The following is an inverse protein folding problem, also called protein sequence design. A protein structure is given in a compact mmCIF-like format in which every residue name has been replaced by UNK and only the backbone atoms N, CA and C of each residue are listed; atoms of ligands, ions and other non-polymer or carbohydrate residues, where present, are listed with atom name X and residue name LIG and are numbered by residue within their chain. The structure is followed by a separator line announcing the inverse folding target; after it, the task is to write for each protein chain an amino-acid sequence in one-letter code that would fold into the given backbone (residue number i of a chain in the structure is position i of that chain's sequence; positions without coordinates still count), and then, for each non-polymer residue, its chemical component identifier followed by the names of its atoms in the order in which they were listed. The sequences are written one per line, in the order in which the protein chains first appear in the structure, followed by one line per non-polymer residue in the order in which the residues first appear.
data_IF_001092413209
#
_entry.id   IF_001092413209
#
_cell.length_a   1.000
_cell.length_b   1.000
_cell.length_c   1.000
_cell.angle_alpha   90.00
_cell.angle_beta   90.00
_cell.angle_gamma   90.00
#
_symmetry.space_group_name_H-M   'P 1'
#
loop_
_entity.id
_entity.type
_entity.pdbx_description
1 polymer ?
#
# COMPACT_ATOMS: atom_id res chain seq x y z
N UNK A 1 -39.30 -5.27 49.66
CA UNK A 1 -39.10 -6.43 49.19
C UNK A 1 -38.65 -6.62 48.05
N UNK A 2 -38.02 -6.34 47.40
CA UNK A 2 -37.56 -6.00 46.04
C UNK A 2 -38.10 -6.93 44.80
N UNK A 3 -39.39 -6.58 43.83
CA UNK A 3 -39.55 -6.96 43.17
C UNK A 3 -38.95 -6.85 41.81
N UNK A 4 -38.30 -7.94 41.16
CA UNK A 4 -37.16 -8.56 40.40
C UNK A 4 -37.73 -7.76 38.95
N UNK A 5 -37.35 -6.96 38.22
CA UNK A 5 -37.90 -6.20 36.87
C UNK A 5 -37.54 -7.00 35.65
N UNK A 6 -37.93 -8.38 35.53
CA UNK A 6 -37.70 -8.88 34.31
C UNK A 6 -37.74 -7.89 33.03
N UNK A 7 -37.71 -7.28 32.43
CA UNK A 7 -37.36 -6.64 31.26
C UNK A 7 -36.54 -7.32 30.48
N UNK A 8 -37.72 -8.31 29.63
CA UNK A 8 -37.19 -8.95 28.33
C UNK A 8 -37.47 -8.09 27.38
N UNK A 9 -36.20 -7.32 26.85
CA UNK A 9 -35.84 -6.95 25.46
C UNK A 9 -35.95 -7.51 24.35
N UNK A 10 -36.58 -7.80 23.87
CA UNK A 10 -37.19 -8.78 22.83
C UNK A 10 -35.80 -8.54 21.88
N UNK A 11 -35.16 -10.36 21.90
CA UNK A 11 -34.27 -10.45 20.90
C UNK A 11 -35.40 -10.82 20.06
N UNK A 12 -35.28 -10.37 18.57
CA UNK A 12 -35.77 -9.88 17.59
C UNK A 12 -34.66 -10.75 16.85
N UNK A 13 -35.23 -12.20 16.92
CA UNK A 13 -34.75 -13.15 15.95
C UNK A 13 -34.71 -12.40 14.31
N UNK A 14 -33.59 -11.41 13.81
CA UNK A 14 -33.82 -10.99 12.37
C UNK A 14 -33.72 -12.85 12.01
N UNK A 15 -34.81 -13.21 11.51
CA UNK A 15 -34.69 -14.47 10.19
C UNK A 15 -33.51 -14.76 9.54
N UNK A 16 -32.59 -15.56 9.79
CA UNK A 16 -31.35 -15.72 8.72
C UNK A 16 -32.21 -16.51 7.60
N UNK A 17 -33.43 -15.89 7.11
CA UNK A 17 -33.93 -16.44 5.51
C UNK A 17 -33.67 -15.47 4.60
N UNK A 18 -33.07 -14.15 5.00
CA UNK A 18 -33.51 -12.96 3.68
C UNK A 18 -31.76 -12.57 3.17
N UNK A 19 -30.68 -13.31 3.76
CA UNK A 19 -29.18 -12.81 3.16
C UNK A 19 -28.72 -13.92 2.20
N UNK A 20 -29.54 -14.80 1.55
CA UNK A 20 -29.41 -15.63 -0.03
C UNK A 20 -29.34 -14.71 -0.75
N UNK A 21 -28.15 -14.13 -1.08
CA UNK A 21 -27.64 -13.03 -2.44
C UNK A 21 -27.12 -12.17 -2.19
N UNK A 22 -27.35 -11.34 -0.70
CA UNK A 22 -25.84 -9.96 -0.71
C UNK A 22 -25.09 -10.23 -0.88
N UNK A 23 -24.03 -9.88 -1.61
CA UNK A 23 -22.34 -9.92 -1.49
C UNK A 23 -22.19 -9.20 -0.19
N UNK A 24 -22.02 -9.92 0.48
CA UNK A 24 -21.45 -9.45 2.20
C UNK A 24 -20.60 -8.34 2.26
N UNK A 25 -20.98 -6.87 2.00
CA UNK A 25 -19.45 -5.82 1.84
C UNK A 25 -18.70 -5.93 3.03
N UNK A 26 -17.40 -6.37 2.80
CA UNK A 26 -16.56 -6.30 3.48
C UNK A 26 -16.34 -4.99 4.77
N UNK A 27 -15.99 -5.34 5.55
CA UNK A 27 -15.89 -4.53 6.57
C UNK A 27 -14.74 -3.28 6.23
N UNK A 28 -13.46 -3.45 5.05
CA UNK A 28 -13.18 -2.43 4.18
C UNK A 28 -14.35 -1.46 3.37
N UNK A 29 -14.78 -2.25 2.60
CA UNK A 29 -15.65 -1.50 1.88
C UNK A 29 -16.82 -0.70 2.46
N UNK A 30 -17.20 -1.04 3.85
CA UNK A 30 -17.91 -0.56 4.66
C UNK A 30 -16.96 0.92 5.09
N UNK A 31 -16.30 0.93 5.95
CA UNK A 31 -15.47 1.74 6.22
C UNK A 31 -15.35 2.48 4.88
N UNK A 32 -14.75 2.25 4.00
CA UNK A 32 -14.47 3.73 2.35
C UNK A 32 -15.96 4.03 2.16
N UNK A 33 -16.82 3.20 2.04
CA UNK A 33 -18.06 4.03 1.85
C UNK A 33 -18.51 4.90 2.56
N UNK A 34 -17.91 4.97 3.53
CA UNK A 34 -18.45 5.97 4.71
C UNK A 34 -17.51 7.47 4.88
N UNK A 35 -16.18 6.89 5.23
CA UNK A 35 -15.40 7.95 4.71
C UNK A 35 -15.67 8.97 3.49
N UNK A 36 -15.70 7.99 2.14
CA UNK A 36 -16.34 8.98 1.32
C UNK A 36 -17.38 9.34 1.27
N UNK A 37 -18.67 9.07 1.80
CA UNK A 37 -19.98 9.78 2.00
C UNK A 37 -19.58 11.02 3.32
N UNK A 38 -18.74 11.00 3.97
CA UNK A 38 -18.67 12.41 4.39
C UNK A 38 -17.05 12.99 4.46
N UNK A 39 -16.34 12.60 3.36
CA UNK A 39 -15.54 13.45 2.98
C UNK A 39 -16.59 14.10 1.80
N UNK A 40 -17.50 13.92 1.31
CA UNK A 40 -18.26 14.52 -0.03
C UNK A 40 -18.98 15.59 0.92
N UNK A 41 -19.38 15.42 2.29
CA UNK A 41 -20.24 16.23 3.03
C UNK A 41 -19.67 17.24 4.17
N UNK A 42 -18.49 17.45 4.08
CA UNK A 42 -17.62 17.97 5.07
C UNK A 42 -17.56 18.79 4.10
N UNK A 43 -17.70 20.65 4.61
CA UNK A 43 -17.33 21.64 4.03
C UNK A 43 -15.79 22.22 4.72
N UNK A 44 -15.12 21.60 5.72
CA UNK A 44 -14.22 21.52 6.02
C UNK A 44 -12.55 20.77 5.06
N UNK A 45 -12.14 21.97 4.48
CA UNK A 45 -10.96 21.67 3.56
C UNK A 45 -9.70 20.78 4.67
N UNK A 46 -9.51 20.62 5.88
CA UNK A 46 -8.60 20.32 6.48
C UNK A 46 -8.98 18.61 6.50
N UNK A 47 -10.20 18.48 7.47
CA UNK A 47 -10.94 17.51 7.37
C UNK A 47 -10.92 16.85 5.79
N UNK A 48 -11.24 17.14 5.12
CA UNK A 48 -11.32 16.68 3.50
C UNK A 48 -10.00 15.84 3.12
N UNK A 49 -8.71 16.46 3.35
CA UNK A 49 -7.78 16.11 2.83
C UNK A 49 -7.45 15.05 3.71
N UNK A 50 -7.87 15.39 5.02
CA UNK A 50 -7.44 13.82 6.01
C UNK A 50 -8.20 12.62 5.84
N UNK A 51 -9.40 12.66 5.41
CA UNK A 51 -9.85 11.83 5.06
C UNK A 51 -9.66 11.22 3.83
N UNK A 52 -9.50 12.30 2.62
CA UNK A 52 -8.97 11.76 1.31
C UNK A 52 -7.93 10.43 1.47
N UNK A 53 -6.79 11.46 2.32
CA UNK A 53 -5.70 10.32 2.72
C UNK A 53 -5.55 9.55 3.07
N UNK A 54 -6.67 9.27 4.24
CA UNK A 54 -7.30 7.86 4.86
C UNK A 54 -7.64 7.11 3.62
N UNK A 55 -8.69 7.42 2.90
CA UNK A 55 -9.39 6.50 1.78
C UNK A 55 -8.04 6.07 0.50
N UNK A 56 -7.12 7.22 0.68
CA UNK A 56 -5.79 6.51 0.14
C UNK A 56 -4.82 4.99 0.57
N UNK A 57 -5.20 5.37 2.08
CA UNK A 57 -4.29 4.41 2.37
C UNK A 57 -4.93 3.10 2.36
N UNK A 58 -6.34 3.04 2.68
CA UNK A 58 -6.98 1.96 3.23
C UNK A 58 -7.03 1.11 1.68
N UNK A 59 -7.36 2.43 0.65
CA UNK A 59 -7.39 1.23 -0.65
C UNK A 59 -6.33 0.93 -1.18
N UNK A 60 -5.33 1.18 -0.60
CA UNK A 60 -4.00 0.34 -1.03
C UNK A 60 -3.26 1.23 -2.16
N UNK A 61 -3.93 2.33 -2.66
CA UNK A 61 -3.07 2.92 -3.66
C UNK A 61 -1.46 3.35 -2.95
N UNK A 62 -0.75 2.59 -3.55
CA UNK A 62 0.72 2.72 -3.22
C UNK A 62 1.06 4.36 -3.19
N UNK A 63 2.11 4.72 -2.48
CA UNK A 63 2.31 6.10 -2.13
C UNK A 63 3.28 6.27 -3.53
N UNK A 64 2.98 7.01 -4.61
CA UNK A 64 3.27 6.93 -5.81
C UNK A 64 4.79 7.33 -5.50
N UNK A 65 5.48 8.75 -4.68
CA UNK A 65 6.92 8.41 -4.42
C UNK A 65 7.47 7.25 -3.89
N UNK A 66 6.27 6.44 -3.29
CA UNK A 66 7.37 5.43 -2.99
C UNK A 66 7.48 4.52 -4.48
N UNK A 67 6.50 4.02 -5.15
CA UNK A 67 6.68 3.17 -6.57
C UNK A 67 8.43 4.12 -7.45
N UNK A 68 7.78 5.55 -7.27
CA UNK A 68 9.02 6.04 -8.12
C UNK A 68 10.32 5.66 -7.69
N UNK A 69 10.25 5.59 -6.19
CA UNK A 69 11.68 5.76 -5.54
C UNK A 69 12.37 4.39 -5.44
N UNK A 70 11.40 3.02 -5.61
CA UNK A 70 11.37 1.70 -5.99
C UNK A 70 11.59 1.34 -7.22
N UNK A 71 11.31 2.38 -8.15
CA UNK A 71 11.57 2.42 -9.66
C UNK A 71 13.11 2.88 -9.89
N UNK A 72 13.37 3.94 -9.68
CA UNK A 72 14.93 4.27 -9.20
C UNK A 72 16.07 4.10 -8.79
N UNK A 73 15.70 3.40 -7.28
CA UNK A 73 16.44 2.40 -6.87
C UNK A 73 16.85 1.01 -7.57
N UNK A 74 15.60 0.53 -8.32
CA UNK A 74 16.17 -0.87 -9.37
C UNK A 74 16.87 -0.33 -10.28
N UNK A 75 16.89 0.71 -11.27
CA UNK A 75 17.10 1.42 -12.17
C UNK A 75 19.15 1.53 -11.75
N UNK A 76 19.24 2.27 -10.66
CA UNK A 76 20.60 2.40 -10.42
C UNK A 76 21.22 1.31 -9.72
N UNK A 77 20.77 0.08 -9.12
CA UNK A 77 20.89 -1.25 -8.85
C UNK A 77 21.42 -1.87 -10.49
N UNK A 78 20.69 -1.81 -11.37
CA UNK A 78 21.18 -2.32 -12.81
C UNK A 78 22.51 -1.87 -13.43
N UNK A 79 22.82 -0.15 -13.43
CA UNK A 79 23.38 0.44 -13.76
C UNK A 79 24.65 -0.18 -12.95
N UNK A 80 24.53 0.05 -11.89
CA UNK A 80 25.71 -0.24 -10.86
C UNK A 80 26.44 -1.74 -10.93
N UNK A 81 25.59 -2.67 -11.32
CA UNK A 81 26.46 -3.95 -11.66
C UNK A 81 27.18 -3.92 -13.33
N UNK A 82 26.29 -2.92 -14.15
CA UNK A 82 26.80 -3.30 -15.59
C UNK A 82 27.89 -2.24 -15.25
N UNK A 83 28.16 -0.98 -14.91
CA UNK A 83 29.28 -0.76 -14.16
C UNK A 83 30.46 -1.23 -13.35
N UNK A 84 30.23 -2.48 -13.01
CA UNK A 84 30.67 -2.96 -11.71
C UNK A 84 31.67 -4.22 -12.92
N UNK A 85 30.68 -4.89 -13.82
CA UNK A 85 31.44 -5.84 -14.98
C UNK A 85 32.70 -5.00 -15.98
N UNK A 86 32.44 -3.81 -16.58
CA UNK A 86 32.54 -3.10 -17.56
C UNK A 86 34.39 -2.62 -16.92
N UNK A 87 33.95 -2.33 -15.48
CA UNK A 87 35.29 -1.34 -14.75
C UNK A 87 36.14 -3.00 -14.46
N UNK A 88 35.47 -4.58 -14.45
CA UNK A 88 36.70 -5.59 -14.47
C UNK A 88 37.54 -6.24 -15.54
N UNK A 89 36.44 -5.97 -16.40
CA UNK A 89 36.87 -6.08 -17.51
C UNK A 89 38.15 -4.63 -18.05
N UNK A 90 37.91 -3.60 -17.95
CA UNK A 90 39.10 -2.90 -18.04
C UNK A 90 40.20 -3.10 -17.03
N UNK A 91 39.90 -3.51 -15.72
CA UNK A 91 41.38 -4.09 -15.06
C UNK A 91 41.77 -4.60 -15.86
N UNK A 92 41.33 -5.76 -16.09
CA UNK A 92 42.59 -7.19 -16.80
C UNK A 92 42.40 -6.70 -18.17
N UNK A 93 42.05 -5.78 -18.79
CA UNK A 93 42.63 -5.50 -20.17
C UNK A 93 43.99 -4.72 -20.02
N UNK A 94 43.87 -3.83 -18.95
CA UNK A 94 44.69 -2.91 -18.79
C UNK A 94 46.27 -3.67 -18.05
N UNK A 95 46.16 -4.97 -17.11
CA UNK A 95 46.73 -5.56 -16.58
C UNK A 95 47.76 -6.08 -17.73
N UNK A 96 47.01 -6.77 -18.63
CA UNK A 96 47.56 -7.31 -19.55
C UNK A 96 48.31 -6.74 -20.71
N UNK A 97 48.05 -5.29 -21.07
CA UNK A 97 48.73 -4.10 -21.92
C UNK A 97 50.08 -3.69 -20.78
N UNK A 98 49.86 -3.88 -19.29
CA UNK A 98 51.11 -3.75 -18.75
C UNK A 98 51.93 -4.71 -18.63
N UNK A 99 51.49 -6.00 -18.88
CA UNK A 99 52.36 -6.94 -18.90
C UNK A 99 53.26 -7.43 -20.51
N UNK A 100 51.90 -6.78 -21.61
CA UNK A 100 53.12 -6.43 -22.53
C UNK A 100 54.09 -5.31 -22.58
N UNK A 101 53.61 -4.63 -22.08
CA UNK A 101 54.79 -3.62 -22.29
C UNK A 101 56.37 -3.60 -21.56
N UNK A 102 56.17 -4.27 -20.29
CA UNK A 102 56.82 -4.51 -19.72
C UNK A 102 58.17 -6.02 -19.90
N UNK A 103 57.73 -6.15 -21.19
CA UNK A 103 58.46 -7.54 -22.02
C UNK A 103 58.82 -8.32 -20.47
N UNK A 104 58.26 -9.20 -20.21
CA UNK A 104 57.91 -10.41 -20.19
C UNK A 104 56.90 -10.73 -21.13
#
# INVERSE_FOLDING_TARGET
MRLALNETTNCSKVSDAEERGKKKVSDKERVLLFLKDVCMKTGDHSLKYDLNRCIEMIEGKENQEVVDLRNALEEALVENEVLFTEKCELAVTLECMKAENNGI
#
